data_IF_159745371350
#
_entry.id   IF_159745371350
#
_cell.length_a   1.000
_cell.length_b   1.000
_cell.length_c   1.000
_cell.angle_alpha   90.00
_cell.angle_beta   90.00
_cell.angle_gamma   90.00
#
_symmetry.space_group_name_H-M   'P 1'
#
loop_
_entity.id
_entity.type
_entity.pdbx_description
1 polymer ?
#
# COMPACT_ATOMS: atom_id res chain seq x y z
N UNK A 1 2.50 28.59 4.10
CA UNK A 1 2.63 28.34 3.29
C UNK A 1 2.38 26.99 2.42
N UNK A 2 1.33 27.14 1.68
CA UNK A 2 1.18 25.87 1.68
C UNK A 2 1.95 25.17 0.38
N UNK A 3 2.34 26.14 -0.50
CA UNK A 3 3.30 25.59 -1.59
C UNK A 3 4.82 24.77 -1.68
N UNK A 4 5.13 25.19 -0.19
CA UNK A 4 6.10 24.09 0.58
C UNK A 4 6.20 22.72 0.79
N UNK A 5 5.17 22.70 0.93
CA UNK A 5 4.42 21.20 0.77
C UNK A 5 4.00 20.24 -0.27
N UNK A 6 4.42 21.08 -1.18
CA UNK A 6 4.02 20.37 -2.70
C UNK A 6 5.00 20.40 -3.24
N UNK A 7 5.50 19.61 -4.32
CA UNK A 7 6.95 19.83 -5.07
C UNK A 7 6.31 20.40 -6.76
N UNK A 8 6.92 21.25 -7.02
CA UNK A 8 6.91 21.93 -8.76
C UNK A 8 5.75 21.06 -9.51
N UNK A 9 6.09 19.68 -9.40
CA UNK A 9 5.07 18.96 -10.37
C UNK A 9 3.82 18.88 -9.80
N UNK A 10 3.29 19.12 -8.64
CA UNK A 10 2.56 18.61 -7.79
C UNK A 10 1.81 20.09 -8.16
N UNK A 11 2.12 21.27 -7.97
CA UNK A 11 1.64 22.36 -8.05
C UNK A 11 1.18 22.82 -9.57
N UNK A 12 2.53 22.03 -10.58
CA UNK A 12 2.19 22.02 -11.95
C UNK A 12 0.81 21.43 -12.42
N UNK A 13 0.59 20.25 -11.52
CA UNK A 13 -0.67 19.21 -11.89
C UNK A 13 -1.88 20.11 -11.27
N UNK A 14 -1.80 20.15 -9.81
CA UNK A 14 -2.67 20.78 -9.50
C UNK A 14 -3.37 21.89 -10.62
N UNK A 15 -2.70 23.17 -10.63
CA UNK A 15 -2.77 24.61 -11.71
C UNK A 15 -3.77 23.46 -12.94
N UNK A 16 -2.73 22.64 -13.41
CA UNK A 16 -3.47 21.83 -14.69
C UNK A 16 -4.93 21.17 -14.63
N UNK A 17 -4.89 20.56 -13.84
CA UNK A 17 -6.18 19.76 -13.73
C UNK A 17 -7.18 20.79 -13.03
N UNK A 18 -7.13 22.25 -11.95
CA UNK A 18 -7.76 22.99 -11.88
C UNK A 18 -8.22 24.14 -13.31
N UNK A 19 -7.54 24.19 -14.00
CA UNK A 19 -7.50 24.95 -15.23
C UNK A 19 -8.52 23.39 -16.58
N UNK A 20 -8.11 22.40 -16.21
CA UNK A 20 -9.40 21.07 -16.81
C UNK A 20 -10.56 21.23 -16.43
N UNK A 21 -10.98 20.95 -15.12
CA UNK A 21 -11.80 21.34 -14.04
C UNK A 21 -12.67 22.62 -14.18
N UNK A 22 -12.37 23.92 -14.97
CA UNK A 22 -12.80 24.90 -14.76
C UNK A 22 -13.79 25.28 -15.73
N UNK A 23 -13.70 24.34 -16.91
CA UNK A 23 -14.38 24.38 -17.83
C UNK A 23 -16.37 23.74 -17.75
N UNK A 24 -16.00 22.85 -16.29
CA UNK A 24 -17.28 22.60 -16.16
C UNK A 24 -18.00 23.60 -14.59
N UNK A 25 -17.00 24.10 -13.82
CA UNK A 25 -17.60 24.86 -12.94
C UNK A 25 -18.01 26.14 -13.10
N UNK A 26 -19.38 26.28 -12.16
CA UNK A 26 -20.06 27.35 -12.73
C UNK A 26 -19.27 29.16 -12.21
N UNK A 27 -19.49 29.75 -13.21
CA UNK A 27 -18.42 31.46 -13.22
C UNK A 27 -18.21 31.71 -11.96
N UNK A 28 -19.89 31.79 -11.33
CA UNK A 28 -20.40 32.58 -10.20
C UNK A 28 -20.23 32.04 -9.27
N UNK A 29 -19.77 30.74 -8.89
CA UNK A 29 -19.00 30.62 -7.45
C UNK A 29 -17.95 30.64 -7.29
N UNK A 30 -17.19 31.37 -8.40
CA UNK A 30 -15.75 31.64 -7.90
C UNK A 30 -15.45 33.07 -7.84
N UNK A 31 -14.47 33.17 -6.75
CA UNK A 31 -13.87 34.99 -6.45
C UNK A 31 -13.66 35.58 -7.79
N UNK A 32 -13.57 36.83 -8.12
CA UNK A 32 -13.03 37.99 -9.03
C UNK A 32 -11.11 36.94 -9.37
N UNK A 33 -10.83 37.12 -8.30
CA UNK A 33 -9.24 36.54 -7.79
C UNK A 33 -8.96 35.47 -8.26
N UNK A 34 -9.84 34.19 -8.03
CA UNK A 34 -9.83 33.08 -8.52
C UNK A 34 -9.73 32.94 -10.11
N UNK A 35 -11.17 33.43 -10.64
CA UNK A 35 -11.08 33.58 -12.08
C UNK A 35 -9.79 33.98 -13.01
N UNK A 36 -9.39 35.07 -12.24
CA UNK A 36 -8.31 35.68 -13.29
C UNK A 36 -7.11 34.70 -12.99
N UNK A 37 -6.66 34.32 -11.88
CA UNK A 37 -5.34 33.39 -11.65
C UNK A 37 -5.84 31.64 -12.83
N UNK A 38 -6.87 31.53 -12.69
CA UNK A 38 -7.12 30.05 -13.66
C UNK A 38 -7.15 30.84 -15.10
N UNK A 39 -7.66 32.03 -15.35
CA UNK A 39 -7.30 32.68 -17.05
C UNK A 39 -5.77 32.56 -17.38
N UNK A 40 -5.22 33.12 -16.46
CA UNK A 40 -3.91 33.63 -16.45
C UNK A 40 -3.06 32.25 -16.76
N UNK A 41 -3.71 30.95 -15.92
CA UNK A 41 -2.92 29.51 -15.93
C UNK A 41 -3.33 29.05 -17.48
N UNK A 42 -4.72 29.40 -17.76
CA UNK A 42 -4.91 28.45 -19.49
C UNK A 42 -4.40 28.83 -20.48
N UNK A 43 -4.37 30.08 -20.55
CA UNK A 43 -3.26 31.39 -21.38
C UNK A 43 -1.84 30.69 -21.39
N UNK A 44 -1.20 30.58 -20.41
CA UNK A 44 -0.27 30.20 -20.09
C UNK A 44 0.38 28.00 -20.85
N UNK A 45 -0.98 27.52 -20.07
CA UNK A 45 -1.50 26.02 -20.82
C UNK A 45 -1.23 26.06 -22.11
N UNK A 46 -2.02 26.90 -22.83
CA UNK A 46 -2.71 26.64 -23.95
C UNK A 46 -1.34 27.39 -24.79
N UNK A 47 -0.62 28.21 -24.69
CA UNK A 47 0.78 29.15 -25.06
C UNK A 47 2.03 28.01 -24.84
N UNK A 48 1.58 26.80 -24.25
CA UNK A 48 2.88 25.72 -24.76
C UNK A 48 2.32 24.74 -25.43
N UNK A 49 1.29 24.66 -25.65
CA UNK A 49 0.74 23.18 -25.82
C UNK A 49 0.00 23.54 -27.90
N UNK A 50 1.02 24.96 -28.12
CA UNK A 50 0.67 24.96 -29.53
C UNK A 50 0.45 24.21 -31.10
N UNK A 51 -0.70 23.96 -30.91
CA UNK A 51 -1.14 23.29 -32.19
C UNK A 51 -2.10 21.73 -32.30
N UNK A 52 -1.61 21.17 -31.42
CA UNK A 52 -2.50 19.96 -31.15
C UNK A 52 -3.84 19.94 -29.95
N UNK A 53 -5.06 19.86 -30.63
CA UNK A 53 -6.10 19.78 -29.81
C UNK A 53 -5.45 17.99 -29.83
N UNK A 54 -6.25 17.63 -27.83
CA UNK A 54 -5.95 16.23 -27.89
C UNK A 54 -7.29 15.90 -28.00
N UNK A 55 -7.35 14.64 -28.70
CA UNK A 55 -8.78 13.94 -28.78
C UNK A 55 -8.71 13.08 -27.20
N UNK A 56 -9.00 13.65 -26.34
CA UNK A 56 -9.73 13.19 -24.69
C UNK A 56 -9.89 11.84 -24.70
N UNK A 57 -9.22 11.07 -23.81
CA UNK A 57 -9.58 9.91 -23.26
C UNK A 57 -10.79 10.59 -22.26
N UNK A 58 -12.15 9.89 -21.56
CA UNK A 58 -12.75 10.39 -20.32
C UNK A 58 -11.95 10.32 -19.50
N UNK A 59 -11.44 11.29 -18.69
CA UNK A 59 -11.18 11.26 -17.07
C UNK A 59 -10.16 10.08 -16.58
N UNK A 60 -8.72 10.74 -16.47
CA UNK A 60 -7.42 9.27 -16.00
C UNK A 60 -7.27 9.56 -14.73
N UNK A 61 -7.49 8.94 -14.00
CA UNK A 61 -6.74 9.07 -12.73
C UNK A 61 -5.03 8.46 -13.02
N UNK A 62 -4.40 9.17 -12.14
CA UNK A 62 -2.96 8.77 -12.26
C UNK A 62 -2.53 7.54 -10.72
N UNK A 63 -2.23 6.59 -10.38
CA UNK A 63 -1.45 5.70 -9.35
C UNK A 63 0.02 5.86 -9.43
N UNK A 64 0.28 6.52 -8.32
CA UNK A 64 1.40 7.12 -7.90
C UNK A 64 1.99 5.68 -7.63
N UNK A 65 3.49 5.80 -7.98
CA UNK A 65 4.36 4.66 -7.83
C UNK A 65 4.22 4.73 -6.05
N UNK A 66 4.43 3.03 -5.58
CA UNK A 66 4.87 2.60 -4.27
C UNK A 66 6.26 3.43 -4.04
N UNK A 67 6.31 4.80 -3.37
CA UNK A 67 7.46 5.35 -2.68
C UNK A 67 8.63 4.20 -2.93
N UNK A 68 9.80 4.29 -3.77
CA UNK A 68 11.18 4.11 -3.12
C UNK A 68 11.35 3.78 -1.68
N UNK A 69 11.69 3.00 -0.84
CA UNK A 69 11.68 2.64 0.53
C UNK A 69 12.97 2.38 0.83
N UNK A 70 14.05 3.16 1.53
CA UNK A 70 15.28 2.83 2.03
C UNK A 70 15.34 1.61 3.35
N UNK A 71 15.57 0.76 3.14
CA UNK A 71 15.75 -0.24 4.61
C UNK A 71 16.92 -0.65 5.08
N UNK A 72 17.29 -0.89 6.73
CA UNK A 72 18.55 -1.35 6.36
C UNK A 72 18.30 -2.66 6.47
N UNK A 73 19.37 -3.41 6.13
CA UNK A 73 19.39 -4.86 6.27
C UNK A 73 20.21 -5.47 7.10
N UNK A 74 20.22 -5.83 8.44
CA UNK A 74 21.29 -6.42 9.39
C UNK A 74 21.14 -7.86 8.91
N UNK A 75 22.56 -8.20 8.64
CA UNK A 75 22.61 -9.49 8.52
C UNK A 75 23.37 -10.27 9.42
N UNK A 76 23.29 -10.58 10.69
CA UNK A 76 23.72 -11.93 11.99
C UNK A 76 24.29 -12.73 11.47
N UNK A 77 25.97 -13.14 11.54
CA UNK A 77 26.16 -14.48 11.12
C UNK A 77 26.62 -15.18 12.25
N UNK A 78 25.81 -16.21 12.62
CA UNK A 78 26.35 -17.21 14.04
C UNK A 78 26.44 -18.17 13.70
N UNK A 79 27.28 -19.00 15.01
CA UNK A 79 27.72 -20.01 14.62
C UNK A 79 26.74 -21.45 14.10
N UNK A 80 25.63 -21.17 14.38
CA UNK A 80 24.63 -21.90 14.49
C UNK A 80 23.30 -21.50 13.46
N UNK A 81 23.13 -20.62 13.08
CA UNK A 81 22.48 -19.91 12.35
C UNK A 81 23.05 -18.30 11.71
N UNK A 82 22.07 -18.07 10.63
CA UNK A 82 22.61 -16.82 10.07
C UNK A 82 21.27 -16.16 10.18
N UNK A 83 21.03 -15.20 10.43
CA UNK A 83 19.80 -14.50 10.62
C UNK A 83 19.66 -12.98 10.30
N UNK A 84 18.61 -12.79 8.79
CA UNK A 84 18.49 -11.47 8.48
C UNK A 84 17.05 -10.73 9.14
N UNK A 85 16.85 -9.74 8.83
CA UNK A 85 16.27 -8.64 9.81
C UNK A 85 15.99 -7.32 8.98
N UNK A 86 15.18 -6.44 8.77
CA UNK A 86 15.03 -5.77 8.36
C UNK A 86 14.14 -4.49 9.34
N UNK A 87 15.30 -3.13 8.45
CA UNK A 87 14.93 -2.43 9.87
C UNK A 87 14.77 -0.42 9.04
N UNK A 88 13.72 0.27 9.87
CA UNK A 88 13.62 1.48 9.18
C UNK A 88 14.52 2.47 8.77
N UNK A 89 15.54 2.17 9.67
CA UNK A 89 16.85 3.30 9.68
C UNK A 89 18.04 2.16 10.53
N UNK A 90 19.23 2.55 10.33
CA UNK A 90 20.40 2.34 11.09
C UNK A 90 20.51 2.40 12.33
N UNK A 91 19.85 3.20 13.33
CA UNK A 91 19.99 3.63 14.74
C UNK A 91 18.98 2.22 15.36
N UNK A 92 17.88 1.48 14.79
CA UNK A 92 16.89 0.70 14.55
C UNK A 92 17.94 -0.72 15.13
N UNK A 93 18.59 -1.01 13.24
CA UNK A 93 19.11 -2.14 13.32
C UNK A 93 20.65 -2.20 14.01
N UNK A 94 20.92 -1.23 14.57
CA UNK A 94 21.93 -1.34 15.64
C UNK A 94 21.49 -1.84 17.18
N UNK A 95 20.02 -1.36 17.11
CA UNK A 95 19.45 -1.57 18.54
C UNK A 95 19.08 -2.98 18.58
N UNK A 96 18.52 -3.38 17.88
CA UNK A 96 18.06 -4.86 17.63
C UNK A 96 19.31 -5.71 17.72
N UNK A 97 20.29 -5.34 17.01
CA UNK A 97 21.96 -6.14 17.10
C UNK A 97 22.16 -5.78 18.75
N UNK A 98 22.02 -4.61 19.22
CA UNK A 98 22.87 -4.90 20.61
C UNK A 98 21.84 -5.59 21.21
N UNK A 99 20.86 -5.69 21.53
CA UNK A 99 19.44 -6.32 22.37
C UNK A 99 19.78 -7.51 22.24
N UNK A 100 20.25 -8.20 20.83
CA UNK A 100 20.93 -9.69 21.03
C UNK A 100 22.42 -9.70 21.55
N UNK A 101 23.40 -8.51 21.75
CA UNK A 101 24.69 -9.07 22.51
C UNK A 101 24.64 -8.71 23.69
N UNK A 102 23.62 -8.08 24.66
CA UNK A 102 23.64 -7.64 25.68
C UNK A 102 22.68 -9.17 25.86
N UNK A 103 21.83 -10.16 25.34
CA UNK A 103 21.21 -11.50 25.51
C UNK A 103 22.27 -12.60 26.05
N UNK A 104 23.43 -12.04 25.38
CA UNK A 104 24.64 -13.20 25.39
C UNK A 104 25.94 -12.68 25.72
N UNK A 105 25.39 -11.84 26.97
CA UNK A 105 27.29 -10.66 27.10
C UNK A 105 28.17 -11.86 27.95
N UNK A 106 27.38 -12.47 28.94
CA UNK A 106 28.80 -13.60 29.45
C UNK A 106 29.24 -13.79 28.43
N UNK A 107 29.02 -14.00 27.39
CA UNK A 107 30.34 -14.84 26.56
C UNK A 107 31.58 -14.13 26.03
N UNK A 108 31.38 -13.06 26.44
CA UNK A 108 32.60 -11.83 26.64
C UNK A 108 32.89 -11.21 27.78
N UNK A 109 32.42 -11.54 28.52
CA UNK A 109 33.03 -11.20 30.22
C UNK A 109 33.79 -11.63 30.70
N UNK A 110 35.14 -11.10 31.25
CA UNK A 110 36.26 -11.27 31.43
C UNK A 110 37.64 -11.36 30.71
N UNK A 111 36.90 -10.64 29.31
CA UNK A 111 38.01 -10.20 28.31
C UNK A 111 38.47 -8.63 28.23
N UNK A 112 39.92 -8.62 28.01
CA UNK A 112 40.99 -7.54 28.09
C UNK A 112 39.93 -6.09 27.29
N UNK A 113 39.33 -5.15 28.20
CA UNK A 113 38.49 -4.11 28.44
C UNK A 113 37.08 -4.58 28.17
N UNK A 114 36.47 -5.18 28.52
CA UNK A 114 35.28 -5.53 28.31
C UNK A 114 34.29 -5.50 29.78
N UNK A 115 33.70 -4.57 30.12
CA UNK A 115 33.28 -4.57 31.27
C UNK A 115 32.05 -6.06 31.38
N UNK A 116 31.64 -6.44 33.33
CA UNK A 116 30.76 -6.63 33.38
C UNK A 116 29.42 -6.78 33.74
N UNK A 117 29.51 -5.88 33.09
CA UNK A 117 28.12 -5.85 32.49
C UNK A 117 27.39 -4.84 31.10
N UNK A 118 27.12 -5.35 30.45
CA UNK A 118 26.78 -4.86 28.68
C UNK A 118 26.61 -2.80 29.01
N UNK A 119 27.31 -2.24 28.41
CA UNK A 119 26.55 -1.00 27.64
C UNK A 119 25.76 -0.20 27.65
N UNK A 120 25.02 0.63 28.32
CA UNK A 120 23.76 1.14 27.81
C UNK A 120 23.53 1.74 26.15
N UNK A 121 24.34 2.32 25.74
CA UNK A 121 25.02 2.92 24.42
C UNK A 121 25.19 1.32 23.83
N UNK A 122 24.25 1.64 22.71
CA UNK A 122 23.86 0.27 21.93
C UNK A 122 25.04 0.30 20.73
N UNK A 123 26.19 1.39 20.24
CA UNK A 123 27.04 1.12 19.61
C UNK A 123 28.09 0.77 20.00
N UNK A 124 28.28 1.35 21.44
CA UNK A 124 29.48 0.47 22.24
C UNK A 124 29.20 -0.84 22.79
N UNK A 125 28.04 -0.98 22.86
CA UNK A 125 27.59 -2.68 23.22
C UNK A 125 28.22 -3.95 22.46
N UNK A 126 27.81 -3.14 21.28
CA UNK A 126 28.26 -3.96 19.45
C UNK A 126 29.52 -3.97 19.35
N UNK A 127 30.23 -2.50 19.21
CA UNK A 127 31.60 -2.59 19.41
C UNK A 127 32.63 -3.40 20.08
N UNK A 128 31.94 -4.04 21.46
CA UNK A 128 33.04 -4.42 22.89
C UNK A 128 32.63 -5.53 22.10
N UNK A 129 31.54 -6.14 22.07
CA UNK A 129 30.98 -7.67 21.47
C UNK A 129 32.06 -8.40 20.07
N UNK A 130 31.92 -7.66 19.14
CA UNK A 130 32.43 -7.93 18.02
C UNK A 130 34.02 -7.65 17.34
N UNK A 131 34.21 -7.14 18.83
CA UNK A 131 35.95 -5.87 18.54
C UNK A 131 36.10 -4.86 17.30
N UNK A 132 37.08 -4.48 17.52
CA UNK A 132 37.05 -2.66 16.38
C UNK A 132 36.96 -2.99 15.28
N UNK A 133 37.73 -4.32 14.75
CA UNK A 133 37.63 -4.87 13.63
C UNK A 133 36.47 -5.48 12.93
N UNK A 134 35.29 -6.26 14.08
CA UNK A 134 34.60 -7.01 13.29
C UNK A 134 34.73 -7.95 13.66
N UNK A 135 35.76 -8.61 13.27
CA UNK A 135 36.48 -9.95 12.93
C UNK A 135 37.08 -10.78 13.88
N UNK A 136 36.78 -9.44 15.45
CA UNK A 136 37.61 -10.48 16.78
C UNK A 136 36.78 -12.17 17.32
N UNK A 137 35.73 -12.44 16.44
CA UNK A 137 35.66 -13.68 16.54
C UNK A 137 35.37 -14.48 14.84
N UNK A 138 35.83 -15.52 14.69
CA UNK A 138 36.12 -15.91 13.04
C UNK A 138 35.03 -16.42 12.72
N UNK A 139 34.21 -16.70 13.71
CA UNK A 139 32.91 -17.89 13.14
C UNK A 139 31.25 -16.86 13.64
N UNK A 140 31.93 -15.29 14.07
CA UNK A 140 30.29 -14.34 14.44
C UNK A 140 30.71 -13.59 13.85
N UNK A 141 29.66 -12.98 13.19
CA UNK A 141 29.82 -11.31 12.48
C UNK A 141 28.13 -10.88 12.25
N UNK A 142 28.39 -9.57 11.65
CA UNK A 142 27.38 -9.02 11.45
C UNK A 142 27.75 -7.92 10.10
N UNK A 143 27.10 -7.93 9.15
CA UNK A 143 26.67 -7.32 7.93
C UNK A 143 25.66 -6.41 8.12
N UNK A 144 25.43 -5.04 7.92
CA UNK A 144 24.72 -4.16 7.95
C UNK A 144 25.08 -2.87 7.09
N UNK A 145 23.78 -2.87 5.83
CA UNK A 145 23.83 -2.08 4.92
C UNK A 145 22.54 -1.38 4.33
N UNK A 146 22.38 -0.02 3.96
CA UNK A 146 21.24 0.35 3.27
C UNK A 146 20.66 -0.19 2.03
N UNK A 147 19.72 -1.03 2.07
CA UNK A 147 19.06 -1.63 0.68
C UNK A 147 18.08 -0.32 0.24
N UNK A 148 18.20 -0.04 -0.84
CA UNK A 148 16.91 0.62 -1.67
C UNK A 148 16.29 -0.56 -2.32
N UNK A 149 15.15 -0.68 -1.45
CA UNK A 149 13.96 -1.09 -2.03
C UNK A 149 13.67 -0.54 -3.37
N UNK A 150 13.99 -0.61 -4.31
CA UNK A 150 13.69 -0.32 -5.76
C UNK A 150 12.34 -0.81 -5.97
N UNK A 151 10.96 -0.86 -5.77
CA UNK A 151 9.73 -0.85 -6.24
C UNK A 151 9.79 -0.17 -7.26
N UNK A 152 10.07 -0.70 -8.52
CA UNK A 152 9.61 0.12 -9.96
C UNK A 152 8.03 0.39 -9.89
N UNK A 153 7.47 1.36 -9.49
CA UNK A 153 6.43 2.04 -9.46
C UNK A 153 6.58 2.55 -10.79
N UNK A 154 6.38 2.33 -11.73
CA UNK A 154 5.72 3.12 -13.08
C UNK A 154 4.59 3.83 -12.70
N UNK A 155 5.00 5.28 -13.02
CA UNK A 155 2.97 5.72 -12.85
C UNK A 155 2.85 5.42 -13.81
N UNK A 156 1.00 4.84 -12.92
CA UNK A 156 0.37 4.30 -14.03
C UNK A 156 -0.95 5.35 -14.56
N UNK A 157 -1.89 5.21 -15.77
CA UNK A 157 -2.71 6.21 -16.00
C UNK A 157 -4.01 5.06 -16.50
N UNK A 158 -4.81 5.28 -14.93
CA UNK A 158 -6.09 4.36 -15.00
C UNK A 158 -7.31 4.71 -15.64
N UNK A 159 -8.00 4.99 -16.30
CA UNK A 159 -8.96 5.28 -16.72
C UNK A 159 -10.34 5.48 -15.42
N UNK A 160 -10.80 6.36 -14.77
CA UNK A 160 -11.82 6.11 -13.92
C UNK A 160 -13.32 5.33 -14.25
N UNK A 161 -14.11 5.10 -14.90
CA UNK A 161 -14.52 4.50 -15.69
C UNK A 161 -13.85 2.78 -15.94
N UNK A 162 -13.38 2.26 -15.09
CA UNK A 162 -12.21 1.31 -15.46
C UNK A 162 -13.70 0.09 -15.72
N UNK A 163 -13.27 -0.61 -16.98
CA UNK A 163 -14.11 -1.85 -17.33
C UNK A 163 -12.89 -2.56 -17.54
N UNK A 164 -13.34 -3.73 -16.85
CA UNK A 164 -12.54 -5.06 -17.00
C UNK A 164 -12.75 -5.74 -18.39
N UNK A 165 -11.74 -6.39 -18.96
CA UNK A 165 -11.55 -6.49 -20.29
C UNK A 165 -12.45 -7.91 -20.36
N UNK A 166 -12.90 -7.84 -21.58
CA UNK A 166 -14.21 -8.37 -22.16
C UNK A 166 -13.63 -10.06 -22.17
N UNK A 167 -14.54 -10.86 -22.26
CA UNK A 167 -14.02 -12.54 -22.29
C UNK A 167 -13.10 -12.51 -23.34
N UNK A 168 -12.91 -12.27 -24.68
CA UNK A 168 -11.98 -12.67 -25.22
C UNK A 168 -10.34 -12.50 -24.95
N UNK A 169 -10.40 -11.06 -24.33
CA UNK A 169 -9.30 -10.72 -24.15
C UNK A 169 -8.69 -11.43 -23.19
N UNK A 170 -9.55 -12.02 -21.88
CA UNK A 170 -9.19 -12.61 -20.94
C UNK A 170 -8.63 -14.17 -21.09
N UNK A 171 -9.82 -14.78 -22.37
CA UNK A 171 -9.08 -15.94 -22.95
C UNK A 171 -7.73 -15.96 -23.47
N UNK A 172 -7.79 -15.01 -23.91
CA UNK A 172 -6.36 -14.43 -24.91
C UNK A 172 -5.18 -14.61 -23.40
N UNK A 173 -5.38 -13.96 -22.34
CA UNK A 173 -4.12 -13.47 -21.05
C UNK A 173 -4.08 -14.58 -20.31
N UNK A 174 -5.16 -15.53 -20.19
CA UNK A 174 -5.23 -16.83 -19.60
C UNK A 174 -4.28 -17.99 -20.56
N UNK A 175 -5.08 -17.97 -21.75
CA UNK A 175 -3.80 -18.48 -22.99
C UNK A 175 -2.36 -18.61 -22.54
N UNK A 176 -1.98 -17.60 -22.29
CA UNK A 176 -0.55 -16.42 -22.36
C UNK A 176 0.24 -16.65 -20.95
N UNK A 177 -0.80 -17.33 -20.11
CA UNK A 177 -0.20 -17.34 -19.03
C UNK A 177 1.60 -18.27 -18.69
N UNK A 178 2.07 -17.58 -17.53
CA UNK A 178 3.21 -18.40 -17.54
C UNK A 178 3.45 -18.67 -16.49
N UNK A 179 3.53 -19.83 -15.87
CA UNK A 179 4.50 -20.03 -14.96
C UNK A 179 5.83 -20.66 -14.57
N UNK A 180 6.34 -19.81 -13.62
CA UNK A 180 7.08 -19.35 -12.93
C UNK A 180 7.36 -20.69 -12.28
N UNK A 181 8.11 -21.50 -12.29
CA UNK A 181 8.41 -23.07 -11.34
C UNK A 181 9.52 -21.88 -10.19
N UNK A 182 10.00 -22.57 -8.87
CA UNK A 182 10.87 -22.52 -7.89
C UNK A 182 11.93 -22.24 -8.61
N UNK A 183 12.98 -20.84 -8.94
CA UNK A 183 13.97 -20.86 -9.23
C UNK A 183 15.17 -20.48 -8.03
N UNK A 184 15.79 -21.63 -7.73
CA UNK A 184 17.17 -21.25 -6.24
C UNK A 184 16.15 -21.15 -5.33
N UNK A 185 16.78 -20.82 -3.91
CA UNK A 185 16.65 -21.06 -2.13
C UNK A 185 15.68 -19.89 -1.83
N UNK A 186 15.52 -18.88 -2.44
CA UNK A 186 14.71 -17.49 -2.01
C UNK A 186 13.51 -17.20 -2.89
N UNK A 187 13.33 -17.86 -4.28
CA UNK A 187 11.80 -17.53 -4.92
C UNK A 187 11.02 -18.50 -4.57
N UNK A 188 9.76 -18.19 -4.49
CA UNK A 188 8.74 -18.50 -4.39
C UNK A 188 8.04 -19.10 -5.66
N UNK A 189 7.33 -20.35 -6.16
CA UNK A 189 6.43 -20.37 -7.64
C UNK A 189 5.46 -19.34 -7.48
N UNK A 190 5.43 -19.03 -8.63
CA UNK A 190 4.38 -18.57 -9.73
C UNK A 190 3.62 -18.44 -10.82
N UNK A 191 2.47 -18.05 -10.77
CA UNK A 191 2.02 -18.36 -12.30
C UNK A 191 1.16 -16.58 -12.62
N UNK A 192 1.92 -16.13 -13.85
CA UNK A 192 1.58 -14.45 -14.29
C UNK A 192 0.51 -14.76 -15.37
N UNK A 193 -0.29 -13.81 -14.98
CA UNK A 193 -1.39 -13.76 -16.19
C UNK A 193 -1.20 -12.54 -16.19
N UNK A 194 -0.98 -11.77 -17.55
CA UNK A 194 -1.02 -10.36 -17.90
C UNK A 194 -0.17 -9.43 -17.12
N UNK A 195 0.92 -9.96 -16.63
CA UNK A 195 1.57 -9.17 -16.03
C UNK A 195 1.35 -9.29 -14.10
N UNK A 196 -0.05 -9.66 -13.84
CA UNK A 196 -0.31 -10.21 -12.57
C UNK A 196 0.50 -11.25 -11.94
N UNK A 197 0.68 -11.33 -11.27
CA UNK A 197 1.64 -12.64 -10.61
C UNK A 197 0.79 -12.79 -9.03
N UNK A 198 0.98 -14.23 -9.25
CA UNK A 198 0.30 -14.94 -8.29
C UNK A 198 0.98 -16.04 -7.80
N UNK A 199 1.54 -15.88 -6.48
CA UNK A 199 2.08 -16.66 -5.69
C UNK A 199 1.07 -17.38 -4.66
N UNK A 200 0.94 -18.98 -4.71
CA UNK A 200 0.47 -19.51 -3.46
C UNK A 200 1.02 -20.49 -3.13
N UNK A 201 1.41 -20.60 -1.87
CA UNK A 201 2.63 -21.36 -1.09
C UNK A 201 2.02 -21.95 0.55
N UNK A 202 2.54 -22.38 1.07
CA UNK A 202 2.49 -23.05 2.85
C UNK A 202 3.90 -22.09 3.04
N UNK A 203 2.40 -21.34 4.22
CA UNK A 203 3.42 -20.28 5.09
C UNK A 203 3.46 -21.02 6.43
N UNK A 204 4.60 -21.71 7.12
CA UNK A 204 4.99 -22.28 7.99
C UNK A 204 4.57 -21.49 9.13
N UNK A 205 5.01 -20.27 9.69
CA UNK A 205 4.81 -19.17 10.25
C UNK A 205 3.40 -19.43 10.44
N UNK A 206 2.63 -18.98 9.67
CA UNK A 206 1.39 -18.76 10.06
C UNK A 206 0.28 -19.99 10.15
N UNK A 207 0.91 -21.21 9.44
CA UNK A 207 -0.08 -22.11 9.59
C UNK A 207 -1.17 -22.57 8.02
N UNK A 208 -0.95 -21.72 7.47
CA UNK A 208 -2.15 -21.68 6.33
C UNK A 208 -1.26 -21.69 4.61
N UNK A 209 -2.44 -21.64 4.04
CA UNK A 209 -1.94 -21.74 2.50
C UNK A 209 -2.26 -20.06 2.31
N UNK A 210 -0.99 -19.78 1.65
CA UNK A 210 -0.94 -18.18 1.45
C UNK A 210 -1.26 -18.10 0.31
N UNK A 211 -2.18 -16.78 -0.31
CA UNK A 211 -1.75 -16.17 -1.88
C UNK A 211 -1.26 -14.54 -1.76
N UNK A 212 -0.60 -14.98 -2.71
CA UNK A 212 -0.20 -13.13 -2.78
C UNK A 212 -0.12 -13.12 -3.83
N UNK A 213 -0.62 -11.45 -4.35
CA UNK A 213 -1.13 -11.05 -5.70
C UNK A 213 0.25 -9.55 -5.84
N UNK A 214 0.81 -9.45 -6.60
CA UNK A 214 2.00 -8.99 -6.85
C UNK A 214 1.81 -7.79 -8.67
N UNK A 215 1.44 -6.78 -8.20
CA UNK A 215 0.83 -5.64 -9.67
C UNK A 215 1.94 -5.12 -10.18
N UNK A 216 3.43 -5.19 -9.71
CA UNK A 216 4.13 -4.23 -10.03
C UNK A 216 4.44 -4.66 -11.92
N UNK A 217 4.12 -5.31 -12.71
CA UNK A 217 4.28 -5.46 -13.90
C UNK A 217 2.79 -5.98 -14.40
N UNK A 218 1.63 -5.15 -14.08
CA UNK A 218 0.37 -5.88 -14.21
C UNK A 218 0.05 -4.96 -14.88
N UNK A 219 -0.78 -5.07 -16.70
CA UNK A 219 -1.14 -4.05 -17.42
C UNK A 219 -2.05 -3.47 -17.04
N UNK A 220 -2.32 -1.88 -17.16
CA UNK A 220 -2.98 -0.94 -16.52
C UNK A 220 -4.16 -1.13 -16.90
N UNK A 221 -4.93 -1.59 -17.98
CA UNK A 221 -5.93 -1.99 -18.33
C UNK A 221 -7.06 -3.13 -17.01
N UNK A 222 -6.15 -3.68 -16.19
CA UNK A 222 -6.61 -4.71 -15.55
C UNK A 222 -6.65 -3.92 -13.90
N UNK A 223 -6.21 -2.45 -13.61
CA UNK A 223 -6.08 -1.81 -12.60
C UNK A 223 -7.44 -0.84 -12.62
N UNK A 224 -7.99 -0.96 -11.63
CA UNK A 224 -8.97 -0.30 -11.07
C UNK A 224 -8.12 1.52 -10.26
N UNK A 225 -8.92 2.57 -10.41
CA UNK A 225 -8.43 3.86 -9.92
C UNK A 225 -8.10 3.88 -8.76
N UNK A 226 -8.29 2.57 -7.91
CA UNK A 226 -7.31 2.25 -6.10
C UNK A 226 -5.86 1.78 -6.70
N UNK A 227 -5.31 1.53 -8.12
CA UNK A 227 -4.15 1.17 -8.17
C UNK A 227 -4.16 -0.69 -8.06
N UNK A 228 -5.45 -0.84 -7.77
CA UNK A 228 -5.77 -2.96 -7.81
C UNK A 228 -6.54 -3.55 -8.45
N UNK A 229 -5.95 -4.61 -9.05
CA UNK A 229 -6.96 -5.78 -9.92
C UNK A 229 -8.54 -5.73 -9.19
N UNK A 230 -9.73 -5.99 -10.05
CA UNK A 230 -10.86 -6.91 -9.21
C UNK A 230 -10.22 -8.59 -8.56
N UNK A 231 -10.61 -9.10 -7.97
CA UNK A 231 -10.02 -10.14 -7.54
C UNK A 231 -11.42 -11.32 -6.59
N UNK A 232 -11.35 -12.13 -7.34
CA UNK A 232 -12.19 -13.36 -7.14
C UNK A 232 -11.84 -14.21 -6.33
N UNK A 233 -11.84 -14.55 -5.21
CA UNK A 233 -10.93 -16.10 -4.78
C UNK A 233 -12.26 -17.11 -4.52
N UNK A 234 -12.23 -18.06 -4.57
CA UNK A 234 -13.30 -19.47 -4.75
C UNK A 234 -12.73 -20.48 -4.02
N UNK A 235 -13.16 -21.08 -3.05
CA UNK A 235 -12.30 -22.51 -2.40
C UNK A 235 -13.80 -23.27 -2.89
N UNK A 236 -13.46 -24.46 -3.80
CA UNK A 236 -14.60 -25.27 -4.36
C UNK A 236 -15.58 -24.31 -4.61
N UNK A 237 -16.58 -24.18 -4.51
CA UNK A 237 -18.11 -23.37 -5.04
C UNK A 237 -18.49 -22.21 -4.22
N UNK A 238 -17.40 -22.23 -3.02
CA UNK A 238 -17.52 -20.90 -2.28
C UNK A 238 -16.89 -19.75 -2.40
N UNK A 239 -17.47 -18.77 -2.50
CA UNK A 239 -16.60 -17.56 -2.97
C UNK A 239 -16.40 -17.19 -1.57
N UNK A 240 -15.38 -16.95 -1.29
CA UNK A 240 -14.44 -16.03 0.24
C UNK A 240 -14.05 -14.92 -0.01
N UNK A 241 -13.64 -14.34 -1.29
CA UNK A 241 -13.65 -13.18 -1.20
C UNK A 241 -13.80 -12.58 -3.05
N UNK A 242 -14.84 -11.57 -2.83
CA UNK A 242 -15.19 -10.87 -4.15
C UNK A 242 -14.83 -9.71 -4.19
N UNK A 243 -13.92 -8.97 -4.80
CA UNK A 243 -13.49 -7.15 -4.79
C UNK A 243 -14.35 -6.99 -6.37
N UNK A 244 -14.64 -7.89 -7.21
CA UNK A 244 -15.43 -7.43 -8.41
C UNK A 244 -16.61 -6.57 -8.35
N UNK A 245 -17.10 -7.62 -6.82
CA UNK A 245 -18.74 -6.92 -6.93
C UNK A 245 -19.20 -5.29 -7.00
N UNK A 246 -20.08 -5.15 -7.83
CA UNK A 246 -20.81 -3.19 -7.18
C UNK A 246 -20.39 -3.34 -5.93
N UNK A 247 -20.00 -2.36 -5.37
CA UNK A 247 -19.63 -1.58 -3.84
C UNK A 247 -18.80 -2.36 -2.89
N UNK A 248 -17.59 -3.07 -3.97
CA UNK A 248 -17.01 -3.02 -3.03
C UNK A 248 -15.75 -2.72 -2.65
N UNK A 249 -15.33 -1.52 -3.73
CA UNK A 249 -14.51 -0.56 -3.69
C UNK A 249 -14.83 0.51 -2.54
N UNK A 250 -16.50 1.00 -2.58
CA UNK A 250 -16.99 2.01 -1.71
C UNK A 250 -16.89 1.80 -0.24
N UNK A 251 -16.80 0.29 -0.20
CA UNK A 251 -16.78 -0.51 1.06
C UNK A 251 -14.95 -0.37 1.83
N UNK A 252 -14.15 -0.70 0.72
CA UNK A 252 -13.34 -0.91 1.13
C UNK A 252 -12.35 0.28 1.33
N UNK A 253 -12.82 1.82 0.90
CA UNK A 253 -12.30 3.25 0.98
C UNK A 253 -13.00 3.60 2.22
N UNK A 254 -14.13 3.27 2.36
CA UNK A 254 -14.83 3.69 4.14
C UNK A 254 -14.46 3.04 5.27
N UNK A 255 -13.60 1.46 4.87
CA UNK A 255 -13.12 0.93 5.82
C UNK A 255 -11.62 1.33 6.03
N UNK A 256 -10.53 1.68 4.98
CA UNK A 256 -9.38 2.89 5.14
C UNK A 256 -9.53 3.97 5.52
N UNK A 257 -10.55 4.62 5.75
CA UNK A 257 -10.38 6.02 5.68
C UNK A 257 -11.66 5.72 7.31
N UNK A 258 -11.89 4.75 7.81
CA UNK A 258 -12.35 4.76 9.51
C UNK A 258 -10.82 4.34 10.29
N UNK A 259 -10.28 3.16 9.57
CA UNK A 259 -9.07 2.77 10.05
C UNK A 259 -7.67 4.11 10.44
N UNK A 260 -8.16 5.26 9.72
CA UNK A 260 -7.00 5.95 9.78
C UNK A 260 -7.94 7.47 10.52
N UNK A 261 -8.28 7.15 10.82
CA UNK A 261 -9.28 8.10 11.41
C UNK A 261 -9.01 8.67 12.75
N UNK A 262 -9.33 10.04 13.69
CA UNK A 262 -8.85 10.22 14.92
C UNK A 262 -10.84 9.85 15.50
N UNK A 263 -11.02 10.05 16.35
CA UNK A 263 -13.05 9.82 17.03
C UNK A 263 -13.66 10.41 16.57
N UNK A 264 -12.98 11.97 16.44
CA UNK A 264 -14.04 13.18 15.68
C UNK A 264 -14.17 13.10 13.73
N UNK A 265 -12.98 12.40 13.84
CA UNK A 265 -13.00 12.39 11.39
C UNK A 265 -13.97 11.12 11.80
N UNK A 266 -13.67 9.89 12.44
CA UNK A 266 -14.67 8.93 12.28
C UNK A 266 -16.27 8.99 12.41
N UNK A 267 -16.54 9.54 13.22
CA UNK A 267 -18.19 9.98 13.48
C UNK A 267 -18.46 11.03 12.10
N UNK A 268 -17.86 12.00 11.54
CA UNK A 268 -18.19 12.54 10.05
C UNK A 268 -17.57 10.97 9.10
N UNK A 269 -17.15 10.78 8.80
CA UNK A 269 -16.94 9.59 7.98
C UNK A 269 -18.42 8.73 8.06
N UNK A 270 -18.61 8.01 9.05
CA UNK A 270 -19.61 7.23 9.48
C UNK A 270 -21.05 7.62 8.86
N UNK A 271 -21.08 9.00 8.91
CA UNK A 271 -22.44 10.20 8.93
C UNK A 271 -22.38 10.31 7.08
N UNK A 272 -21.07 10.48 6.72
CA UNK A 272 -21.03 10.74 5.17
C UNK A 272 -21.67 9.49 4.23
N UNK A 273 -20.76 7.93 4.92
CA UNK A 273 -20.96 6.98 4.45
C UNK A 273 -22.18 6.42 4.01
N UNK A 274 -22.68 6.77 5.43
CA UNK A 274 -24.66 6.58 5.45
C UNK A 274 -25.39 7.56 4.54
N UNK A 275 -25.24 8.92 4.89
CA UNK A 275 -25.84 9.94 3.76
C UNK A 275 -25.35 9.16 2.45
N UNK A 276 -24.52 9.63 2.24
CA UNK A 276 -24.18 8.42 0.68
C UNK A 276 -24.77 7.15 0.46
N UNK A 277 -25.48 6.29 1.41
CA UNK A 277 -25.99 5.47 1.49
C UNK A 277 -24.81 3.94 1.21
N UNK A 278 -23.86 4.09 1.65
CA UNK A 278 -22.62 2.63 1.57
C UNK A 278 -23.19 2.03 2.45
N UNK A 279 -23.14 2.63 4.11
CA UNK A 279 -23.99 1.90 5.11
C UNK A 279 -25.24 2.20 5.48
N UNK A 280 -25.92 1.66 6.23
CA UNK A 280 -26.95 1.78 6.93
C UNK A 280 -26.60 1.26 8.67
N UNK A 281 -27.35 2.37 9.79
CA UNK A 281 -27.32 1.91 11.05
C UNK A 281 -28.39 1.01 11.37
N UNK A 282 -28.22 0.00 12.12
CA UNK A 282 -29.23 -0.68 12.72
C UNK A 282 -29.83 -0.17 13.88
N UNK A 283 -31.66 -0.11 13.84
CA UNK A 283 -32.66 0.20 14.40
C UNK A 283 -32.27 -0.12 15.97
N UNK A 284 -31.70 -1.14 15.62
CA UNK A 284 -31.91 -2.19 17.26
C UNK A 284 -30.81 -2.20 18.24
N UNK A 285 -29.74 -2.20 17.38
CA UNK A 285 -28.12 -1.94 18.19
C UNK A 285 -27.28 -0.86 17.93
N UNK A 286 -27.70 0.03 17.17
CA UNK A 286 -26.93 1.05 16.45
C UNK A 286 -25.35 0.56 15.49
N UNK A 287 -25.22 -0.34 15.63
CA UNK A 287 -24.62 -1.38 14.61
C UNK A 287 -24.59 -0.69 12.99
N UNK A 288 -22.98 -0.05 12.58
CA UNK A 288 -23.36 0.16 11.30
C UNK A 288 -23.36 -1.03 10.18
N UNK A 289 -23.70 -1.25 9.43
CA UNK A 289 -23.62 -2.41 8.59
C UNK A 289 -23.22 -1.78 7.28
N UNK A 290 -23.10 -2.86 6.05
CA UNK A 290 -23.12 -2.44 4.92
C UNK A 290 -24.44 -2.68 3.76
N UNK A 291 -24.71 -1.52 2.89
CA UNK A 291 -25.64 -1.26 1.92
C UNK A 291 -26.00 -2.71 1.55
N UNK A 292 -25.38 -3.52 1.58
CA UNK A 292 -26.10 -4.61 0.63
C UNK A 292 -26.12 -5.82 1.27
N UNK A 293 -26.39 -5.86 3.17
CA UNK A 293 -26.68 -6.26 3.93
C UNK A 293 -28.12 -6.33 4.36
N UNK A 294 -29.08 -7.32 3.93
CA UNK A 294 -30.23 -7.41 4.64
C UNK A 294 -30.70 -7.49 5.69
N UNK A 295 -29.68 -7.81 6.33
CA UNK A 295 -29.84 -7.95 8.53
C UNK A 295 -28.35 -7.77 8.80
N UNK A 296 -28.82 -6.82 9.73
CA UNK A 296 -27.84 -6.68 10.96
C UNK A 296 -26.49 -8.05 10.83
N UNK A 297 -25.24 -7.40 10.46
CA UNK A 297 -24.15 -8.25 10.65
C UNK A 297 -23.49 -7.38 12.10
N UNK A 298 -23.44 -6.56 12.45
CA UNK A 298 -23.48 -5.99 14.18
C UNK A 298 -22.53 -6.85 15.03
N UNK A 299 -22.28 -6.57 15.73
CA UNK A 299 -21.67 -7.28 17.24
C UNK A 299 -22.50 -8.08 17.89
N UNK A 300 -22.29 -9.25 18.52
CA UNK A 300 -23.52 -10.34 18.88
C UNK A 300 -24.63 -10.65 17.92
N UNK A 301 -25.53 -11.19 18.81
CA UNK A 301 -26.97 -11.61 18.21
C UNK A 301 -28.15 -10.95 17.60
N UNK A 302 -27.61 -10.05 17.26
CA UNK A 302 -28.63 -8.98 16.64
C UNK A 302 -28.61 -9.24 14.68
N UNK A 303 -29.90 -9.52 14.35
CA UNK A 303 -29.91 -10.00 13.28
C UNK A 303 -31.20 -9.13 12.16
N UNK A 304 -31.26 -8.08 13.15
CA UNK A 304 -32.40 -7.11 12.81
C UNK A 304 -32.75 -6.41 11.17
N UNK A 305 -34.01 -6.80 10.65
CA UNK A 305 -34.01 -6.42 9.41
C UNK A 305 -33.40 -5.34 8.51
N UNK A 306 -32.83 -4.92 7.33
CA UNK A 306 -32.61 -3.94 6.81
C UNK A 306 -34.47 -3.12 6.84
N UNK A 307 -33.82 -1.71 7.94
CA UNK A 307 -35.19 -0.87 7.63
C UNK A 307 -35.54 -0.83 5.81
N UNK A 308 -36.99 -1.11 5.55
CA UNK A 308 -37.71 -0.74 4.05
C UNK A 308 -37.88 0.62 4.40
N UNK A 309 -37.53 1.35 3.30
CA UNK A 309 -37.88 3.16 3.36
C UNK A 309 -39.25 3.13 3.26
N UNK A 310 -39.44 4.02 4.14
CA UNK A 310 -40.77 4.83 3.80
C UNK A 310 -40.65 5.93 3.17
N UNK A 311 -40.73 6.14 2.31
CA UNK A 311 -41.10 6.89 1.70
C UNK A 311 -41.57 8.75 1.80
#
# INVERSE_FOLDING_TARGET
MVAACFDRLDIECLVTTAVELWEDIDRGDLSEHQREVLDRARVAMLSEHGGRQPSLPEVVTFVGARPAGRAWVLRRRGRHEDVVTLHVDEDCAVAGLAEYVRGVWDDVVGDDGVPDRPPADDRDAVRLYYGPDRDSRPDEGYDLHEEEITGRGRTRIVPLDHRFPDAAACERANRDAVFHPRNDEDGLPCVEIDGVLVFAYLDHEAGVVRVSVHLDSAQDRLLRADGRVPLRVEVEDDVVLDTGAPGAFERGLVAALLDAADDVREQAIRGAAIAARVLWRCPCCGGDNPAEASRCEGPGACRAPKPRRTG
#
